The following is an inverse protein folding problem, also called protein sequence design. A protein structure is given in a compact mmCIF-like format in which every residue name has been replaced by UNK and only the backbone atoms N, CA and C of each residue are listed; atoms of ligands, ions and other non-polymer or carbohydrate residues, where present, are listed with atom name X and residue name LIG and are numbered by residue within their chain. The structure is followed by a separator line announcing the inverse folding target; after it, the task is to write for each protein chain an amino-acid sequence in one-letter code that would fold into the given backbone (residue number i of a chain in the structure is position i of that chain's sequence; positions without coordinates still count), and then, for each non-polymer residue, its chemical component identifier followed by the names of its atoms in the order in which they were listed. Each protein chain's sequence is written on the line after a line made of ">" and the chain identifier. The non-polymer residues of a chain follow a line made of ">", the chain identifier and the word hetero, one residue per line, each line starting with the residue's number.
data_IF_131250346367
#
_entry.id   IF_131250346367
#
_cell.length_a   1.000
_cell.length_b   1.000
_cell.length_c   1.000
_cell.angle_alpha   90.00
_cell.angle_beta   90.00
_cell.angle_gamma   90.00
#
_symmetry.space_group_name_H-M   'P 1'
#
loop_
_entity.id
_entity.type
_entity.pdbx_description
1 polymer ?
#
# COMPACT_ATOMS: atom_id res chain seq x y z
N UNK A 1 1.20 -15.96 4.78
CA UNK A 1 2.06 -14.51 5.80
C UNK A 1 1.35 -13.38 5.25
N UNK A 2 0.84 -13.38 4.44
CA UNK A 2 0.43 -11.74 3.90
C UNK A 2 -1.49 -11.50 3.87
N UNK A 3 -1.86 -12.86 4.54
CA UNK A 3 -3.16 -13.04 5.36
C UNK A 3 -3.10 -12.67 6.77
N UNK A 4 -2.10 -12.88 7.10
CA UNK A 4 -1.94 -12.78 8.97
C UNK A 4 -1.03 -11.97 9.65
N UNK A 5 -0.24 -11.24 8.64
CA UNK A 5 0.84 -10.67 9.23
C UNK A 5 0.77 -9.13 8.30
N UNK A 6 1.32 -8.31 8.81
CA UNK A 6 1.53 -6.73 8.10
C UNK A 6 2.08 -6.55 7.34
N UNK A 7 3.44 -7.58 7.61
CA UNK A 7 4.94 -7.63 6.39
C UNK A 7 5.04 -6.38 6.03
N UNK A 8 4.97 -5.46 7.13
CA UNK A 8 6.00 -4.06 7.04
C UNK A 8 5.23 -2.85 6.93
N UNK A 9 4.15 -2.48 6.67
CA UNK A 9 3.25 -1.28 7.50
C UNK A 9 1.61 -2.00 7.58
N UNK A 10 1.10 -1.53 8.90
CA UNK A 10 -0.11 -1.27 9.32
C UNK A 10 -1.18 -0.53 9.13
N UNK A 11 -1.13 0.59 8.19
CA UNK A 11 -1.80 1.45 8.11
C UNK A 11 -1.65 1.53 6.34
N UNK A 12 -2.76 1.46 5.37
CA UNK A 12 -2.61 2.41 4.56
C UNK A 12 -4.26 3.56 4.05
N UNK A 13 -3.62 3.93 3.33
CA UNK A 13 -4.34 5.37 3.06
C UNK A 13 -4.71 5.39 1.37
N UNK A 14 -6.47 5.51 1.41
CA UNK A 14 -6.81 5.58 -0.24
C UNK A 14 -6.78 6.77 -0.65
N UNK A 15 -5.74 7.54 -1.69
CA UNK A 15 -6.15 8.79 -1.59
C UNK A 15 -6.18 9.62 -3.22
N UNK A 16 -6.24 10.20 -4.18
CA UNK A 16 -5.61 10.76 -5.62
C UNK A 16 -4.48 10.75 -5.30
N UNK A 17 -3.47 10.78 -6.45
CA UNK A 17 -2.12 10.83 -6.73
C UNK A 17 -1.58 11.74 -6.58
N UNK A 18 -2.11 12.54 -6.24
CA UNK A 18 -1.90 14.49 -6.26
C UNK A 18 -1.32 14.54 -4.27
N UNK A 19 -2.11 14.08 -3.56
CA UNK A 19 -2.15 14.02 -2.62
C UNK A 19 -1.22 13.12 -1.72
N UNK A 20 -0.21 12.53 -2.42
CA UNK A 20 0.80 11.61 -1.48
C UNK A 20 1.97 12.00 -1.15
N UNK A 21 2.36 13.01 -2.01
CA UNK A 21 3.86 13.67 -1.41
C UNK A 21 3.36 14.28 0.25
N UNK A 22 2.04 14.93 -0.02
CA UNK A 22 1.78 16.06 1.22
C UNK A 22 1.87 14.42 2.19
N UNK A 23 0.85 13.57 2.32
CA UNK A 23 1.19 12.24 3.19
C UNK A 23 2.29 11.55 3.99
N UNK A 24 3.34 11.63 2.68
CA UNK A 24 4.55 10.74 3.33
C UNK A 24 5.02 11.83 3.65
N UNK A 25 5.81 13.18 3.45
CA UNK A 25 5.71 14.75 4.47
C UNK A 25 5.44 14.29 5.69
N UNK A 26 4.13 14.45 5.88
CA UNK A 26 3.32 14.49 7.30
C UNK A 26 3.85 13.21 7.82
N UNK A 27 3.88 11.94 7.41
CA UNK A 27 4.54 11.04 8.17
C UNK A 27 5.70 10.57 8.43
N UNK A 28 6.81 11.43 7.71
CA UNK A 28 8.01 11.77 8.22
C UNK A 28 8.12 12.61 9.20
N UNK A 29 7.36 13.54 9.27
CA UNK A 29 7.50 14.84 10.31
C UNK A 29 6.93 13.89 11.92
N UNK A 30 6.62 12.92 11.93
CA UNK A 30 6.27 12.03 12.76
C UNK A 30 7.50 10.51 12.95
N UNK A 31 8.33 10.79 12.13
CA UNK A 31 9.27 9.96 11.74
C UNK A 31 8.75 8.30 11.57
N UNK A 32 7.94 8.45 10.77
CA UNK A 32 7.28 6.82 10.13
C UNK A 32 7.53 7.20 8.94
N UNK A 33 8.09 6.14 7.97
CA UNK A 33 8.75 5.79 6.98
C UNK A 33 7.09 5.81 5.97
N UNK A 34 6.52 6.28 5.21
CA UNK A 34 5.73 6.06 4.38
C UNK A 34 6.40 6.60 2.70
N UNK A 35 5.31 5.87 2.09
CA UNK A 35 5.77 5.17 0.20
C UNK A 35 4.62 4.89 -0.45
N UNK A 36 4.24 4.83 -1.38
CA UNK A 36 3.03 4.55 -2.52
C UNK A 36 3.54 2.74 -2.37
N UNK A 37 3.01 2.12 -1.81
CA UNK A 37 2.28 0.47 -1.81
C UNK A 37 1.98 -0.11 -2.85
N UNK A 38 1.24 0.43 -3.74
CA UNK A 38 -0.07 0.22 -4.45
C UNK A 38 -0.93 1.62 -5.43
N UNK A 39 -1.55 0.74 -6.21
CA UNK A 39 -3.03 1.34 -6.66
C UNK A 39 -4.04 0.66 -6.71
N UNK A 40 -5.29 1.41 -7.15
CA UNK A 40 -6.56 0.62 -6.88
C UNK A 40 -6.34 0.77 -8.39
N UNK A 41 -7.63 0.18 -8.96
CA UNK A 41 -8.06 -0.14 -10.37
C UNK A 41 -9.72 -0.31 -10.56
N UNK A 42 -10.06 -0.12 -12.10
CA UNK A 42 -11.27 -0.72 -12.19
C UNK A 42 -11.57 -2.05 -12.56
N UNK A 43 -11.93 -3.42 -12.45
CA UNK A 43 -12.19 -4.34 -12.15
C UNK A 43 -13.71 -4.85 -12.38
N UNK A 44 -13.96 -5.80 -13.47
CA UNK A 44 -15.45 -6.73 -13.31
C UNK A 44 -15.21 -7.46 -11.92
N UNK A 45 -14.37 -8.00 -11.46
CA UNK A 45 -14.16 -8.99 -10.33
C UNK A 45 -13.45 -8.46 -9.59
N UNK A 46 -13.82 -8.75 -8.50
CA UNK A 46 -12.59 -8.45 -6.86
C UNK A 46 -11.39 -9.36 -7.04
N UNK A 47 -10.30 -8.84 -7.12
CA UNK A 47 -9.14 -9.20 -7.55
C UNK A 47 -8.29 -8.24 -6.22
N UNK A 48 -7.35 -9.17 -5.81
CA UNK A 48 -5.68 -8.59 -4.63
C UNK A 48 -4.80 -9.08 -5.05
N UNK A 49 -3.74 -8.33 -5.85
CA UNK A 49 -2.25 -8.59 -6.42
C UNK A 49 -1.48 -7.98 -4.79
N UNK A 50 -0.27 -8.93 -4.80
CA UNK A 50 0.12 -8.74 -3.74
C UNK A 50 1.94 -9.36 -4.56
N UNK A 51 2.69 -8.30 -5.29
CA UNK A 51 3.76 -8.55 -6.31
C UNK A 51 5.25 -8.23 -4.65
N UNK A 52 5.64 -8.97 -4.04
CA UNK A 52 7.06 -8.78 -3.21
C UNK A 52 7.91 -9.79 -3.97
N UNK A 53 9.51 -9.69 -3.47
CA UNK A 53 10.80 -10.37 -3.60
C UNK A 53 10.64 -11.60 -3.34
N UNK A 54 9.42 -12.59 -2.74
CA UNK A 54 8.94 -13.69 -2.36
C UNK A 54 8.00 -14.68 -3.43
N UNK A 55 7.70 -13.49 -4.22
CA UNK A 55 6.82 -13.90 -5.69
C UNK A 55 5.71 -13.11 -5.80
N UNK A 56 4.92 -13.49 -6.26
CA UNK A 56 3.21 -12.72 -6.66
C UNK A 56 2.23 -13.65 -6.26
N UNK A 57 1.56 -13.17 -4.86
CA UNK A 57 0.16 -13.41 -4.46
C UNK A 57 -0.76 -13.06 -5.11
N UNK A 58 -2.22 -14.13 -5.38
CA UNK A 58 -3.29 -13.70 -5.91
C UNK A 58 -4.71 -14.07 -4.77
N UNK A 59 -5.79 -13.24 -4.70
CA UNK A 59 -6.63 -13.48 -3.81
C UNK A 59 -8.27 -13.06 -4.19
#
# INVERSE_FOLDING_TARGET
>A
MYQVFNMGHRMEIYLSREHADEIIRISKSFNIDAQIVGFVEVSDRKELIIESEFGKFIY
#
